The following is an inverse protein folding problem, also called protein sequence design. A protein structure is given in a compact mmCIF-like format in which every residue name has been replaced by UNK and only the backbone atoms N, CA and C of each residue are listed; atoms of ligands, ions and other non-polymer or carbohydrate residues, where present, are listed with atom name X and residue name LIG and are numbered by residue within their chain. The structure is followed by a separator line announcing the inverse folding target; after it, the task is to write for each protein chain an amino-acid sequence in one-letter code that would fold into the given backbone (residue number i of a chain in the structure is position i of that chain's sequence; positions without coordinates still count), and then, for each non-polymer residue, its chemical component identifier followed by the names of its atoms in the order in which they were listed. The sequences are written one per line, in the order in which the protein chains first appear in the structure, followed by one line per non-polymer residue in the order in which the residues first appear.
data_IF_872364003185
#
_entry.id   IF_872364003185
#
_cell.length_a   1.000
_cell.length_b   1.000
_cell.length_c   1.000
_cell.angle_alpha   90.00
_cell.angle_beta   90.00
_cell.angle_gamma   90.00
#
_symmetry.space_group_name_H-M   'P 1'
#
loop_
_entity.id
_entity.type
_entity.pdbx_description
1 polymer ?
#
# COMPACT_ATOMS: atom_id res chain seq x y z
N UNK A 1 4.94 29.45 -15.87
CA UNK A 1 5.95 29.06 -15.01
C UNK A 1 5.84 28.00 -14.48
N UNK A 2 4.68 27.12 -14.22
CA UNK A 2 4.52 25.50 -14.19
C UNK A 2 5.17 24.89 -15.37
N UNK A 3 5.50 24.90 -16.73
CA UNK A 3 6.18 23.99 -17.18
C UNK A 3 7.77 24.22 -16.85
N UNK A 4 8.44 25.58 -16.62
CA UNK A 4 10.02 25.33 -16.71
C UNK A 4 10.06 24.74 -15.14
N UNK A 5 9.27 24.97 -14.08
CA UNK A 5 9.06 24.36 -12.97
C UNK A 5 9.11 22.78 -12.62
N UNK A 6 8.11 22.07 -13.67
CA UNK A 6 8.13 20.99 -13.79
C UNK A 6 9.24 20.29 -14.73
N UNK A 7 9.74 20.80 -15.30
CA UNK A 7 10.97 20.37 -16.46
C UNK A 7 12.27 20.46 -15.35
N UNK A 8 12.49 21.77 -14.35
CA UNK A 8 13.44 21.83 -13.95
C UNK A 8 13.48 20.82 -12.62
N UNK A 9 12.04 20.50 -12.05
CA UNK A 9 11.84 19.39 -11.08
C UNK A 9 12.69 18.10 -11.17
N UNK A 10 12.38 17.40 -12.71
CA UNK A 10 12.22 16.89 -13.68
C UNK A 10 13.96 16.11 -13.77
N UNK A 11 14.05 17.30 -13.78
CA UNK A 11 15.95 17.53 -14.05
C UNK A 11 17.05 16.80 -13.22
N UNK A 12 16.42 17.88 -11.81
CA UNK A 12 17.02 17.79 -10.38
C UNK A 12 16.83 16.88 -9.61
N UNK A 13 15.43 15.55 -9.94
CA UNK A 13 15.31 14.56 -9.56
C UNK A 13 16.20 13.70 -10.55
N UNK A 14 16.30 13.72 -11.48
CA UNK A 14 17.38 12.80 -12.25
C UNK A 14 18.54 13.10 -11.74
N UNK A 15 19.17 13.90 -11.93
CA UNK A 15 20.46 14.50 -11.24
C UNK A 15 21.01 13.48 -9.82
N UNK A 16 19.76 14.05 -9.11
CA UNK A 16 19.94 13.37 -7.61
C UNK A 16 19.61 11.47 -7.58
N UNK A 17 18.98 11.08 -8.25
CA UNK A 17 18.74 10.26 -8.25
C UNK A 17 20.19 8.95 -9.26
N UNK A 18 20.48 9.92 -10.37
CA UNK A 18 21.84 9.23 -10.63
C UNK A 18 22.89 9.40 -10.01
N UNK A 19 23.53 10.26 -9.52
CA UNK A 19 24.31 10.43 -8.24
C UNK A 19 24.39 9.26 -6.94
N UNK A 20 23.04 9.60 -6.75
CA UNK A 20 22.53 8.20 -5.40
C UNK A 20 22.54 6.87 -5.60
N UNK A 21 22.51 6.44 -6.84
CA UNK A 21 22.51 5.38 -8.15
C UNK A 21 23.54 4.95 -7.84
N UNK A 22 24.65 5.73 -8.62
CA UNK A 22 25.76 5.42 -8.21
C UNK A 22 26.64 5.12 -6.87
N UNK A 23 26.52 5.90 -6.36
CA UNK A 23 26.96 5.61 -4.55
C UNK A 23 26.55 4.31 -3.92
N UNK A 24 25.21 4.11 -4.24
CA UNK A 24 24.56 2.54 -3.77
C UNK A 24 25.32 1.08 -5.17
N UNK A 25 25.79 2.00 -6.19
CA UNK A 25 26.49 0.68 -7.07
C UNK A 25 27.99 0.63 -5.88
N UNK A 26 28.36 1.61 -6.06
CA UNK A 26 29.67 1.82 -5.54
C UNK A 26 30.11 1.13 -4.42
N UNK A 27 29.18 1.19 -3.00
CA UNK A 27 29.22 1.22 -2.02
C UNK A 27 28.69 -0.80 -1.75
N UNK A 28 27.35 -1.14 -2.68
CA UNK A 28 27.47 -2.16 -3.39
C UNK A 28 28.97 -3.38 -3.85
N UNK A 29 29.22 -2.70 -4.34
CA UNK A 29 30.08 -3.40 -4.97
C UNK A 29 31.78 -3.30 -4.06
N UNK A 30 32.12 -2.21 -3.24
CA UNK A 30 32.71 -2.36 -2.21
C UNK A 30 32.60 -3.65 -1.17
N UNK A 31 31.34 -3.10 -0.69
CA UNK A 31 30.95 -4.57 0.27
C UNK A 31 31.41 -6.00 -0.20
N UNK A 32 30.86 -6.16 -1.47
CA UNK A 32 31.12 -7.61 -1.80
C UNK A 32 32.80 -7.78 -1.93
N UNK A 33 33.61 -7.10 -2.35
CA UNK A 33 35.00 -7.01 -2.49
C UNK A 33 35.96 -7.09 -1.24
N UNK A 34 35.18 -6.63 -0.17
CA UNK A 34 35.48 -6.34 1.10
C UNK A 34 35.17 -7.66 2.03
N UNK A 35 34.17 -8.55 2.25
CA UNK A 35 33.37 -9.15 2.29
C UNK A 35 33.90 -10.96 1.89
N UNK A 36 35.10 -10.96 2.61
CA UNK A 36 36.19 -12.20 2.09
C UNK A 36 35.16 -13.57 2.36
N UNK A 37 35.67 -14.46 1.46
CA UNK A 37 35.36 -15.79 1.53
C UNK A 37 35.53 -16.48 2.74
N UNK A 38 33.99 -16.42 3.67
CA UNK A 38 34.77 -17.33 4.87
C UNK A 38 35.28 -18.77 4.57
N UNK A 39 35.87 -18.78 4.64
CA UNK A 39 37.22 -19.60 4.89
C UNK A 39 36.42 -20.69 5.55
N UNK A 40 35.62 -21.52 5.11
CA UNK A 40 35.34 -23.37 5.42
C UNK A 40 36.17 -23.43 6.52
N UNK A 41 36.12 -24.22 7.97
CA UNK A 41 36.44 -24.73 9.07
C UNK A 41 35.74 -26.33 8.81
N UNK A 42 36.16 -27.05 7.96
CA UNK A 42 35.47 -28.47 8.09
C UNK A 42 35.44 -28.86 10.07
N UNK A 43 34.25 -29.50 9.63
CA UNK A 43 33.53 -30.25 11.23
C UNK A 43 32.18 -30.21 12.23
N UNK A 44 31.47 -31.25 11.84
CA UNK A 44 30.56 -31.93 12.81
C UNK A 44 29.35 -31.23 12.88
N UNK A 45 28.36 -31.66 11.84
CA UNK A 45 26.73 -32.11 11.88
C UNK A 45 26.65 -31.82 13.37
N UNK A 46 25.53 -30.74 13.71
CA UNK A 46 25.03 -30.80 15.11
C UNK A 46 23.36 -31.88 14.58
N UNK A 47 23.33 -32.84 15.08
CA UNK A 47 21.86 -34.32 15.31
C UNK A 47 21.16 -33.13 15.44
N UNK A 48 19.49 -33.74 14.56
CA UNK A 48 18.43 -33.29 14.69
C UNK A 48 17.95 -33.45 15.81
N UNK A 49 17.48 -32.77 16.52
CA UNK A 49 16.42 -32.43 17.83
C UNK A 49 15.61 -31.52 17.53
N UNK A 50 14.68 -31.48 17.21
CA UNK A 50 13.79 -29.97 16.70
C UNK A 50 12.07 -30.83 18.01
N UNK A 51 12.38 -30.45 19.12
CA UNK A 51 11.34 -30.24 19.94
C UNK A 51 11.62 -28.97 20.47
N UNK A 52 10.48 -27.48 20.12
CA UNK A 52 10.76 -26.65 21.34
C UNK A 52 10.63 -25.16 20.39
N UNK A 53 9.00 -25.44 19.77
CA UNK A 53 8.30 -24.33 19.35
C UNK A 53 8.54 -22.98 19.72
N UNK A 54 9.96 -22.35 20.09
CA UNK A 54 10.26 -20.79 20.20
C UNK A 54 9.53 -20.03 19.31
N UNK A 55 9.13 -19.10 19.89
CA UNK A 55 8.65 -17.67 19.33
C UNK A 55 10.01 -17.10 18.57
N UNK A 56 9.80 -17.37 17.30
CA UNK A 56 10.88 -16.77 15.80
C UNK A 56 10.86 -15.51 15.93
N UNK A 57 11.91 -14.90 16.57
CA UNK A 57 11.52 -13.25 16.19
C UNK A 57 11.44 -12.71 15.05
N UNK A 58 10.39 -12.70 14.64
CA UNK A 58 9.43 -11.80 13.55
C UNK A 58 10.56 -10.45 13.10
N UNK A 59 11.15 -10.39 12.00
CA UNK A 59 11.51 -9.55 11.83
C UNK A 59 11.06 -8.32 11.70
N UNK A 60 11.18 -6.76 12.14
CA UNK A 60 10.59 -5.77 12.03
C UNK A 60 9.90 -5.27 10.86
N UNK A 61 10.68 -5.39 9.79
CA UNK A 61 10.71 -5.08 8.34
C UNK A 61 10.40 -6.85 7.60
N UNK A 62 9.33 -7.36 6.96
CA UNK A 62 9.34 -8.21 6.17
C UNK A 62 9.38 -7.42 4.61
N UNK A 63 10.09 -8.41 3.19
CA UNK A 63 10.06 -8.03 1.96
C UNK A 63 9.02 -8.96 1.52
N UNK A 64 8.44 -8.12 0.21
CA UNK A 64 7.57 -9.05 -0.60
C UNK A 64 8.23 -8.54 -1.52
N UNK A 65 7.82 -9.37 -2.68
CA UNK A 65 8.11 -9.25 -4.33
C UNK A 65 6.68 -9.72 -5.02
N UNK A 66 5.94 -9.10 -5.53
CA UNK A 66 4.63 -9.03 -6.22
C UNK A 66 4.90 -8.70 -7.64
N UNK A 67 3.66 -8.78 -7.93
CA UNK A 67 2.66 -8.30 -9.38
C UNK A 67 1.24 -6.77 -8.68
N UNK A 68 1.38 -6.23 -9.31
CA UNK A 68 0.20 -5.54 -9.62
C UNK A 68 0.19 -5.48 -11.03
N UNK A 69 -1.91 -6.18 -10.79
CA UNK A 69 -2.43 -6.12 -12.54
C UNK A 69 -3.37 -4.63 -12.50
N UNK A 70 -3.55 -3.85 -13.39
CA UNK A 70 -4.79 -3.55 -13.49
C UNK A 70 -5.67 -4.09 -15.04
N UNK A 71 -7.00 -4.01 -14.88
CA UNK A 71 -7.72 -4.58 -15.77
C UNK A 71 -9.18 -3.19 -16.16
N UNK A 72 -8.76 -2.99 -17.01
CA UNK A 72 -9.95 -1.76 -17.53
C UNK A 72 -10.67 -2.49 -18.87
N UNK A 73 -12.09 -2.36 -18.60
CA UNK A 73 -13.15 -2.93 -19.47
C UNK A 73 -13.77 -2.21 -19.96
N UNK A 74 -13.90 -1.23 -19.91
CA UNK A 74 -14.72 0.13 -20.52
C UNK A 74 -14.04 1.71 -20.11
N UNK A 75 -13.98 2.67 -21.23
CA UNK A 75 -14.85 2.16 -22.25
C UNK A 75 -13.86 1.64 -23.19
N UNK A 76 -12.42 1.56 -23.53
CA UNK A 76 -11.87 1.21 -24.01
C UNK A 76 -10.98 -0.37 -23.48
N UNK A 77 -11.00 -1.85 -23.36
CA UNK A 77 -10.27 -2.50 -23.23
C UNK A 77 -8.86 -2.37 -23.15
N UNK A 78 -8.53 -1.99 -21.53
CA UNK A 78 -6.69 -2.20 -21.42
C UNK A 78 -6.86 -2.49 -19.97
N UNK A 79 -5.41 -4.33 -20.53
CA UNK A 79 -5.05 -4.39 -19.27
C UNK A 79 -3.41 -4.67 -18.98
N UNK A 80 -2.71 -4.59 -18.26
CA UNK A 80 -1.63 -4.75 -18.08
C UNK A 80 -1.47 -5.34 -16.34
N UNK A 81 -0.19 -5.68 -16.48
CA UNK A 81 0.73 -6.25 -14.99
C UNK A 81 2.30 -5.92 -14.77
N UNK A 82 2.39 -5.16 -13.70
CA UNK A 82 4.14 -5.08 -13.91
C UNK A 82 4.50 -5.54 -12.14
N UNK A 83 5.93 -6.02 -12.35
CA UNK A 83 6.32 -6.24 -10.85
C UNK A 83 6.64 -4.92 -10.17
N UNK A 84 6.59 -5.68 -8.70
CA UNK A 84 6.58 -4.39 -7.83
C UNK A 84 7.29 -5.22 -6.05
N UNK A 85 8.05 -4.50 -5.44
CA UNK A 85 8.31 -5.06 -4.61
C UNK A 85 7.93 -3.90 -3.58
N UNK A 86 7.49 -4.29 -2.08
CA UNK A 86 6.67 -3.75 -0.91
C UNK A 86 8.10 -4.19 0.08
N UNK A 87 7.83 -3.20 1.26
CA UNK A 87 8.30 -3.68 2.10
C UNK A 87 6.60 -3.52 3.31
N UNK A 88 6.59 -4.42 4.04
CA UNK A 88 6.04 -4.85 5.44
C UNK A 88 6.41 -4.07 6.57
N UNK A 89 6.54 -3.39 6.85
CA UNK A 89 7.19 -2.59 8.28
C UNK A 89 6.25 -3.06 9.73
N UNK A 90 6.67 -3.27 10.78
CA UNK A 90 6.21 -3.09 11.86
C UNK A 90 6.19 -1.33 12.23
N UNK A 91 5.28 -0.72 12.66
CA UNK A 91 5.12 0.29 13.29
C UNK A 91 5.33 0.27 15.07
N UNK A 92 5.68 -0.43 15.54
CA UNK A 92 5.93 -0.79 16.85
C UNK A 92 7.27 -0.80 16.83
N UNK A 93 7.68 -1.82 16.17
CA UNK A 93 8.67 -1.99 16.46
C UNK A 93 9.77 -1.78 15.29
N UNK A 94 9.93 -0.62 14.38
CA UNK A 94 10.77 -0.52 13.62
C UNK A 94 11.52 0.92 13.72
N UNK A 95 12.84 1.15 13.15
CA UNK A 95 13.04 2.29 13.83
C UNK A 95 12.16 3.62 12.87
N UNK A 96 12.58 4.58 13.47
CA UNK A 96 11.42 6.30 12.83
C UNK A 96 12.06 6.30 11.57
N UNK A 97 13.19 6.34 11.58
CA UNK A 97 14.25 6.16 9.97
C UNK A 97 13.56 5.71 8.84
N UNK A 98 12.91 4.37 9.04
CA UNK A 98 11.99 4.20 8.15
C UNK A 98 10.55 4.30 7.47
N UNK A 99 10.17 5.55 8.53
CA UNK A 99 8.94 5.89 8.08
C UNK A 99 8.84 7.20 7.70
N UNK A 100 9.32 8.25 7.32
CA UNK A 100 9.91 9.52 7.34
C UNK A 100 8.41 10.30 6.53
N UNK A 101 7.54 9.94 6.36
CA UNK A 101 6.04 10.48 5.84
C UNK A 101 4.95 9.53 5.77
N UNK A 102 4.62 8.70 7.11
CA UNK A 102 3.48 7.81 7.00
C UNK A 102 3.39 8.09 8.20
N UNK A 103 1.85 7.50 8.74
CA UNK A 103 1.56 7.57 9.95
C UNK A 103 1.98 6.83 11.05
N UNK A 104 2.18 7.68 12.48
CA UNK A 104 2.57 6.77 13.67
C UNK A 104 1.89 5.64 13.94
N UNK A 105 2.20 4.67 14.73
CA UNK A 105 1.04 3.27 15.37
C UNK A 105 -0.23 4.03 15.60
N UNK A 106 0.24 4.79 16.71
CA UNK A 106 -0.69 5.57 17.43
C UNK A 106 -1.37 6.32 16.76
N UNK A 107 -1.22 6.67 16.19
CA UNK A 107 -2.16 7.64 14.85
C UNK A 107 -2.84 6.56 14.16
N UNK A 108 -2.33 5.63 13.79
CA UNK A 108 -2.88 4.82 12.77
C UNK A 108 -3.98 3.72 13.51
N UNK A 109 -3.49 3.33 15.04
CA UNK A 109 -4.97 2.65 16.14
C UNK A 109 -5.73 3.81 16.17
N UNK A 110 -5.72 5.19 16.59
CA UNK A 110 -6.59 6.13 16.40
C UNK A 110 -7.73 6.29 15.48
N UNK A 111 -6.91 6.46 14.30
CA UNK A 111 -7.73 6.60 12.97
C UNK A 111 -8.81 5.43 12.67
N UNK A 112 -8.14 3.99 13.12
CA UNK A 112 -8.54 2.56 12.51
C UNK A 112 -9.58 2.46 14.04
N UNK A 113 -9.52 3.31 14.70
CA UNK A 113 -10.29 2.60 16.48
C UNK A 113 -9.65 1.41 16.84
N UNK A 114 -8.18 1.00 16.90
CA UNK A 114 -8.25 -0.44 17.52
C UNK A 114 -6.78 0.31 18.14
N UNK A 115 -6.94 -1.33 19.15
CA UNK A 115 -5.77 -1.27 20.23
C UNK A 115 -4.25 -2.11 19.89
N UNK A 116 -3.89 -3.14 18.72
CA UNK A 116 -3.14 -3.68 18.83
C UNK A 116 -2.25 -3.76 17.80
N UNK A 117 -0.79 -4.40 17.32
CA UNK A 117 -0.10 -3.78 16.24
C UNK A 117 -0.74 -3.32 15.30
N UNK A 118 0.36 -2.26 14.42
CA UNK A 118 -0.07 -1.61 13.39
C UNK A 118 1.12 -1.98 12.42
N UNK A 119 1.28 -2.77 11.17
CA UNK A 119 1.63 -2.93 10.05
C UNK A 119 1.74 -2.12 8.85
N UNK A 120 2.46 -1.51 8.12
CA UNK A 120 2.67 -0.56 7.07
C UNK A 120 2.88 -1.51 5.99
N UNK A 121 2.31 -1.99 4.60
CA UNK A 121 2.61 -2.02 3.87
C UNK A 121 2.88 -1.14 2.63
N UNK A 122 4.12 -0.78 2.20
CA UNK A 122 4.84 0.63 1.11
C UNK A 122 6.06 0.10 0.55
N UNK A 123 6.17 0.94 -0.59
CA UNK A 123 6.98 1.03 -1.46
C UNK A 123 8.48 2.24 -0.57
N UNK A 124 9.22 2.22 -0.22
CA UNK A 124 10.51 3.04 0.47
C UNK A 124 10.51 4.22 -0.32
N UNK A 125 11.07 4.93 -0.87
CA UNK A 125 11.66 6.15 -1.37
C UNK A 125 13.10 5.22 -1.09
N UNK A 126 13.41 5.69 -2.46
CA UNK A 126 14.96 5.10 -3.15
C UNK A 126 15.76 5.85 -4.13
N UNK A 127 16.87 5.91 -3.65
CA UNK A 127 17.51 7.19 -4.72
C UNK A 127 17.47 8.04 -4.48
N UNK A 128 16.44 9.51 -3.56
CA UNK A 128 16.06 10.66 -3.64
C UNK A 128 14.97 10.40 -4.18
N UNK A 129 13.70 9.91 -4.64
CA UNK A 129 12.38 9.46 -5.47
C UNK A 129 11.90 8.85 -4.53
N UNK A 130 10.57 9.14 -4.41
CA UNK A 130 9.40 8.79 -3.87
C UNK A 130 8.26 8.76 -4.78
N UNK A 131 7.27 7.27 -4.72
CA UNK A 131 6.35 7.52 -5.67
C UNK A 131 5.95 6.19 -5.27
N UNK A 132 4.85 6.41 -4.42
CA UNK A 132 3.82 4.95 -3.94
C UNK A 132 2.44 5.57 -4.00
N UNK A 133 1.86 4.87 -4.73
CA UNK A 133 0.24 4.96 -5.00
C UNK A 133 -0.33 4.71 -4.63
N UNK A 134 -0.37 3.47 -3.19
CA UNK A 134 -1.10 2.86 -2.26
C UNK A 134 -0.11 2.22 -1.40
N UNK A 135 0.18 2.55 0.43
CA UNK A 135 0.27 2.16 1.18
C UNK A 135 -1.24 1.67 2.21
N UNK A 136 -1.01 0.41 2.67
CA UNK A 136 -2.00 -0.03 3.15
C UNK A 136 -1.17 -0.31 4.50
N UNK A 137 -2.07 0.20 6.06
CA UNK A 137 -1.70 -0.02 7.41
C UNK A 137 -2.86 -0.99 7.61
N UNK A 138 -2.17 -2.16 8.40
CA UNK A 138 -3.10 -3.41 8.27
C UNK A 138 -3.26 -3.23 10.01
N UNK A 139 -4.27 -2.61 10.70
CA UNK A 139 -4.00 -2.31 12.25
C UNK A 139 -5.14 -3.35 12.99
N UNK A 140 -4.56 -4.02 13.78
CA UNK A 140 -4.96 -5.42 14.54
C UNK A 140 -5.56 -4.80 15.78
N UNK A 141 -6.53 -5.74 16.42
CA UNK A 141 -6.96 -6.08 17.90
C UNK A 141 -6.06 -6.27 18.77
N UNK A 142 -5.81 -5.83 19.90
CA UNK A 142 -4.65 -6.55 21.18
C UNK A 142 -5.46 -8.20 20.98
N UNK A 143 -4.67 -9.28 21.34
CA UNK A 143 -4.78 -10.36 21.86
C UNK A 143 -5.70 -10.58 22.84
N UNK A 144 -7.18 -10.80 23.30
CA UNK A 144 -7.65 -11.10 24.60
C UNK A 144 -7.26 -11.81 25.05
N UNK A 145 -7.40 -11.65 26.18
CA UNK A 145 -7.46 -13.23 27.23
C UNK A 145 -7.59 -14.29 27.39
N UNK A 146 -8.49 -14.22 26.18
CA UNK A 146 -9.61 -15.48 26.27
C UNK A 146 -9.10 -16.08 24.74
N UNK A 147 -8.34 -16.15 24.19
CA UNK A 147 -7.76 -16.98 23.48
C UNK A 147 -7.10 -18.17 23.71
N UNK A 148 -8.13 -19.14 23.95
CA UNK A 148 -7.40 -20.35 24.39
C UNK A 148 -6.08 -20.79 23.77
N UNK A 149 -5.27 -21.40 24.73
CA UNK A 149 -3.76 -22.38 24.23
C UNK A 149 -3.77 -23.04 23.22
N UNK A 150 -3.14 -22.16 21.93
CA UNK A 150 -3.23 -22.93 20.56
C UNK A 150 -2.77 -22.29 19.18
N UNK A 151 -2.60 -21.50 19.78
CA UNK A 151 -2.20 -20.73 17.95
C UNK A 151 -1.34 -19.13 18.19
N UNK A 152 -0.03 -19.53 18.31
CA UNK A 152 0.67 -18.34 18.71
C UNK A 152 0.73 -17.19 17.28
N UNK A 153 -0.66 -16.97 16.90
CA UNK A 153 -0.74 -15.77 16.21
C UNK A 153 -2.22 -14.76 15.86
N UNK A 154 -2.25 -14.52 17.24
CA UNK A 154 -3.62 -14.31 17.50
C UNK A 154 -3.95 -12.95 17.75
N UNK A 155 -3.31 -12.08 17.03
CA UNK A 155 -3.98 -10.83 16.68
C UNK A 155 -5.00 -10.75 15.79
N UNK A 156 -6.20 -10.44 15.89
CA UNK A 156 -7.45 -10.44 15.21
C UNK A 156 -7.41 -9.10 13.96
N UNK A 157 -6.56 -9.50 12.59
CA UNK A 157 -6.79 -7.68 11.60
C UNK A 157 -8.09 -7.47 12.10
N UNK A 158 -8.66 -6.13 12.16
CA UNK A 158 -9.44 -5.26 12.92
C UNK A 158 -10.46 -4.57 11.63
N UNK A 159 -9.33 -3.43 11.14
CA UNK A 159 -9.48 -2.41 10.08
C UNK A 159 -8.06 -2.38 9.51
N UNK A 160 -8.13 -1.76 8.33
CA UNK A 160 -7.25 -1.11 7.05
C UNK A 160 -7.43 0.28 6.80
N UNK A 161 -6.14 0.55 6.44
CA UNK A 161 -6.53 2.03 6.03
C UNK A 161 -5.76 2.22 4.70
N UNK A 162 -6.06 2.80 3.89
CA UNK A 162 -5.43 2.82 2.57
C UNK A 162 -5.09 4.33 2.84
N UNK A 163 -3.89 4.19 2.11
CA UNK A 163 -3.44 5.59 1.74
C UNK A 163 -2.77 5.89 0.74
N UNK A 164 -3.45 7.05 0.14
CA UNK A 164 -3.69 6.90 -1.90
C UNK A 164 -2.73 8.29 -1.67
N UNK A 165 -2.01 8.26 -3.02
CA UNK A 165 -0.81 9.17 -3.68
C UNK A 165 -1.73 9.00 -4.92
N UNK A 166 -2.15 10.75 -5.47
CA UNK A 166 -3.01 10.79 -6.95
C UNK A 166 -1.89 10.91 -7.82
N UNK A 167 -1.88 10.45 -9.16
CA UNK A 167 -0.55 10.82 -10.06
C UNK A 167 -1.13 11.40 -11.52
N UNK A 168 -1.13 12.57 -11.89
CA UNK A 168 0.57 13.72 -11.61
C UNK A 168 0.13 14.75 -10.19
N UNK A 169 -1.33 14.50 -9.56
CA UNK A 169 -1.42 15.81 -8.85
C UNK A 169 -0.82 15.85 -7.61
N UNK A 170 0.17 14.76 -6.97
CA UNK A 170 0.58 14.39 -5.79
C UNK A 170 -0.26 14.99 -4.49
N UNK A 171 -1.75 14.65 -4.56
CA UNK A 171 -2.47 14.72 -3.57
C UNK A 171 -2.61 13.64 -2.71
N UNK A 172 -2.17 13.46 -1.74
CA UNK A 172 -2.93 12.05 -0.58
C UNK A 172 -4.07 11.91 0.62
N UNK A 173 -4.74 11.42 0.26
CA UNK A 173 -5.46 10.81 1.43
C UNK A 173 -5.66 9.76 1.84
N UNK A 174 -6.22 9.39 3.35
CA UNK A 174 -6.19 8.31 4.06
C UNK A 174 -8.00 8.19 4.39
N UNK A 175 -8.13 7.02 3.92
CA UNK A 175 -9.46 6.25 4.46
C UNK A 175 -9.30 5.09 4.95
N UNK A 176 -10.27 4.48 5.70
CA UNK A 176 -10.24 3.42 6.62
C UNK A 176 -11.54 2.15 5.97
N UNK A 177 -11.40 0.95 5.83
CA UNK A 177 -11.98 0.14 5.16
C UNK A 177 -11.68 -1.31 6.09
N UNK A 178 -13.01 -1.91 6.06
CA UNK A 178 -12.94 -3.31 6.47
C UNK A 178 -12.27 -4.04 5.74
N UNK A 179 -10.93 -4.74 5.87
CA UNK A 179 -10.52 -6.12 4.93
C UNK A 179 -11.52 -6.87 4.33
N UNK A 180 -12.11 -7.60 4.59
CA UNK A 180 -12.91 -8.50 4.33
C UNK A 180 -13.75 -8.70 3.17
N UNK A 181 -13.94 -6.98 3.36
CA UNK A 181 -14.81 -6.71 2.11
C UNK A 181 -15.44 -5.61 2.42
N UNK A 182 -15.29 -3.81 1.44
CA UNK A 182 -15.73 -2.93 2.21
C UNK A 182 -15.86 -1.87 0.99
N UNK A 183 -17.32 -1.26 1.00
CA UNK A 183 -17.69 -0.32 0.34
C UNK A 183 -17.40 1.28 0.59
N UNK A 184 -16.43 2.02 -0.29
CA UNK A 184 -15.81 3.32 -0.30
C UNK A 184 -16.22 4.17 -0.93
N UNK A 185 -16.81 5.25 -0.86
CA UNK A 185 -16.81 6.26 -1.94
C UNK A 185 -15.42 6.96 -2.28
N UNK A 186 -15.75 7.09 -3.60
CA UNK A 186 -14.32 7.27 -4.21
C UNK A 186 -13.74 9.05 -3.90
N UNK A 187 -12.54 8.81 -2.69
CA UNK A 187 -12.14 10.47 -2.01
C UNK A 187 -11.11 11.15 -3.07
N UNK A 188 -10.44 10.33 -3.87
CA UNK A 188 -9.52 11.39 -4.57
C UNK A 188 -9.47 10.50 -6.53
N UNK A 189 -9.19 11.84 -7.34
CA UNK A 189 -9.05 11.34 -8.45
C UNK A 189 -7.72 10.83 -8.69
N UNK A 190 -8.01 9.35 -8.87
CA UNK A 190 -6.39 8.70 -9.05
C UNK A 190 -6.12 8.48 -10.39
N UNK A 191 -6.67 9.07 -11.46
CA UNK A 191 -6.13 8.84 -13.04
C UNK A 191 -7.15 9.66 -13.95
N UNK A 192 -6.69 10.66 -14.98
CA UNK A 192 -7.28 11.44 -15.69
C UNK A 192 -8.35 10.94 -16.81
N UNK A 193 -8.45 9.54 -16.66
CA UNK A 193 -8.74 8.91 -17.69
C UNK A 193 -9.94 7.66 -16.42
N UNK A 194 -10.49 8.40 -15.25
CA UNK A 194 -11.26 7.56 -14.90
C UNK A 194 -11.96 8.76 -13.92
N UNK A 195 -13.43 8.81 -13.74
CA UNK A 195 -13.70 9.58 -13.27
C UNK A 195 -14.28 9.75 -11.86
N UNK A 196 -14.96 10.74 -11.15
CA UNK A 196 -15.26 10.64 -9.80
C UNK A 196 -16.36 9.81 -9.38
N UNK A 197 -17.31 9.17 -10.07
CA UNK A 197 -18.43 8.33 -10.15
C UNK A 197 -18.40 7.10 -9.21
N UNK A 198 -19.49 7.14 -8.54
CA UNK A 198 -18.99 5.34 -8.10
C UNK A 198 -18.48 5.23 -6.62
N UNK A 199 -18.08 4.22 -6.26
CA UNK A 199 -17.37 3.60 -5.06
C UNK A 199 -16.37 2.78 -5.33
N UNK A 200 -15.25 2.47 -4.35
CA UNK A 200 -14.38 1.46 -4.48
C UNK A 200 -14.92 0.30 -3.24
N UNK A 201 -14.91 -0.72 -4.08
CA UNK A 201 -14.80 -1.87 -3.36
C UNK A 201 -13.53 -2.93 -3.05
N UNK A 202 -13.14 -3.12 -2.18
CA UNK A 202 -11.61 -3.08 -1.24
C UNK A 202 -11.83 -4.33 -0.57
N UNK A 203 -11.23 -5.12 -0.81
CA UNK A 203 -10.52 -6.35 -0.03
C UNK A 203 -8.67 -6.35 0.02
N UNK A 204 -9.02 -6.87 1.65
CA UNK A 204 -7.41 -7.15 1.86
C UNK A 204 -6.90 -8.43 2.64
N UNK A 205 -6.28 -9.64 2.28
CA UNK A 205 -5.99 -10.51 3.46
C UNK A 205 -4.71 -9.82 4.30
N UNK A 206 -4.92 -10.74 5.75
CA UNK A 206 -3.89 -10.45 6.58
C UNK A 206 -2.58 -10.82 6.00
N UNK A 207 -1.40 -10.14 6.18
CA UNK A 207 -0.14 -9.92 6.03
C UNK A 207 0.31 -11.38 6.43
N UNK A 208 0.21 -12.70 5.04
CA UNK A 208 1.01 -13.83 5.65
C UNK A 208 2.06 -13.92 4.48
N UNK A 209 2.50 -15.25 4.38
CA UNK A 209 3.84 -15.34 3.34
C UNK A 209 3.53 -14.87 1.89
N UNK A 210 2.04 -15.24 1.53
CA UNK A 210 1.15 -15.05 0.26
C UNK A 210 0.51 -13.15 0.72
N UNK A 211 0.62 -12.43 0.00
CA UNK A 211 -0.67 -11.19 0.26
C UNK A 211 -1.19 -10.71 -0.69
N UNK A 212 -2.44 -10.87 -0.50
CA UNK A 212 -3.31 -9.96 -2.23
C UNK A 212 -4.33 -8.81 -1.29
N UNK A 213 -4.28 -8.12 -2.24
CA UNK A 213 -5.18 -6.89 -2.27
C UNK A 213 -5.88 -6.63 -3.06
N UNK A 214 -7.09 -7.02 -3.42
CA UNK A 214 -7.86 -5.72 -4.76
C UNK A 214 -9.25 -4.73 -4.58
N UNK A 215 -9.09 -4.24 -5.16
CA UNK A 215 -9.68 -2.64 -4.95
C UNK A 215 -10.14 -2.91 -7.15
N UNK A 216 -12.07 -2.89 -6.88
CA UNK A 216 -12.42 -2.28 -7.96
C UNK A 216 -13.46 -1.65 -7.80
N UNK A 217 -13.67 -0.80 -8.74
CA UNK A 217 -14.90 0.34 -9.14
C UNK A 217 -16.28 -0.05 -9.53
N UNK A 218 -17.11 0.19 -8.20
CA UNK A 218 -18.77 0.28 -8.58
C UNK A 218 -19.54 1.38 -8.98
N UNK A 219 -19.30 1.22 -10.06
CA UNK A 219 -19.97 2.32 -11.00
C UNK A 219 -21.32 2.43 -11.45
N UNK A 220 -22.21 3.65 -11.30
CA UNK A 220 -23.63 3.10 -11.02
C UNK A 220 -23.95 3.60 -12.54
N UNK A 221 -23.26 3.55 -13.76
CA UNK A 221 -23.31 3.16 -15.28
C UNK A 221 -22.87 1.96 -15.74
N UNK A 222 -21.66 2.05 -15.49
CA UNK A 222 -20.76 1.40 -16.11
C UNK A 222 -20.38 -0.26 -15.20
N UNK A 223 -20.63 -0.20 -14.43
CA UNK A 223 -20.56 -1.52 -13.25
C UNK A 223 -19.05 -1.71 -12.41
N UNK A 224 -18.42 -2.82 -12.68
CA UNK A 224 -17.34 -3.16 -12.44
C UNK A 224 -16.27 -2.83 -13.87
N UNK A 225 -16.33 -1.80 -14.01
CA UNK A 225 -15.16 -1.40 -15.32
C UNK A 225 -13.64 -1.46 -15.19
N UNK A 226 -13.33 -1.38 -14.04
CA UNK A 226 -11.80 -1.42 -13.51
C UNK A 226 -11.68 -1.63 -12.20
N UNK A 227 -10.25 -2.98 -12.05
CA UNK A 227 -9.94 -3.64 -11.36
C UNK A 227 -8.40 -3.42 -11.01
N UNK A 228 -8.25 -3.44 -9.83
CA UNK A 228 -6.39 -3.41 -9.59
C UNK A 228 -6.36 -4.45 -8.36
N UNK A 229 -5.49 -5.35 -8.77
CA UNK A 229 -4.67 -6.49 -7.80
C UNK A 229 -3.51 -6.30 -7.60
N UNK A 230 -2.97 -6.41 -6.41
CA UNK A 230 -2.18 -6.57 -6.29
C UNK A 230 -1.43 -7.91 -5.55
N UNK A 231 -0.47 -9.00 -6.03
CA UNK A 231 -0.26 -10.19 -5.22
C UNK A 231 1.03 -10.01 -5.45
N UNK A 232 1.44 -10.23 -3.87
CA UNK A 232 3.09 -10.74 -3.51
C UNK A 232 3.21 -11.62 -2.27
N UNK A 233 4.82 -12.07 -2.80
CA UNK A 233 5.09 -13.30 -2.14
C UNK A 233 6.01 -12.45 -0.74
N UNK A 234 6.35 -13.00 0.30
CA UNK A 234 7.13 -12.95 1.14
C UNK A 234 8.53 -13.04 0.66
N UNK A 235 9.44 -12.35 1.02
CA UNK A 235 11.23 -12.99 0.49
C UNK A 235 12.20 -12.92 1.49
N UNK A 236 11.87 -14.42 2.04
CA UNK A 236 13.28 -15.18 3.09
C UNK A 236 14.05 -14.71 2.36
N UNK A 237 15.43 -13.94 3.31
CA UNK A 237 16.59 -13.89 2.74
C UNK A 237 17.29 -15.14 3.49
N UNK A 238 17.82 -16.13 2.95
CA UNK A 238 18.63 -16.94 3.76
C UNK A 238 20.19 -16.04 4.11
N UNK A 239 20.55 -14.97 3.90
CA UNK A 239 22.09 -14.67 4.11
C UNK A 239 21.45 -13.90 5.21
N UNK A 240 22.04 -13.28 6.37
CA UNK A 240 21.84 -12.29 7.23
C UNK A 240 22.11 -10.54 6.48
N UNK A 241 21.97 -10.46 5.32
CA UNK A 241 22.40 -9.28 4.51
C UNK A 241 21.79 -8.76 3.79
N UNK A 242 20.44 -8.89 3.39
CA UNK A 242 19.43 -8.43 2.56
C UNK A 242 19.19 -6.81 2.89
N UNK A 243 20.16 -5.87 1.76
CA UNK A 243 20.48 -4.84 1.84
C UNK A 243 19.14 -3.78 1.44
N UNK A 244 18.55 -3.47 2.36
CA UNK A 244 17.22 -2.97 1.92
C UNK A 244 17.53 -1.76 0.40
N UNK A 245 18.25 -0.96 0.77
CA UNK A 245 18.65 -0.16 -0.36
C UNK A 245 18.61 -0.80 -1.87
N UNK A 246 19.21 -1.42 -1.77
CA UNK A 246 19.86 -2.63 -2.95
C UNK A 246 18.49 -3.13 -3.20
N UNK A 247 17.61 -3.91 -2.42
CA UNK A 247 16.08 -4.50 -2.59
C UNK A 247 15.07 -3.58 -3.87
N UNK A 248 14.95 -1.87 -2.98
CA UNK A 248 14.20 -1.37 -3.54
C UNK A 248 15.22 -0.18 -4.77
N UNK A 249 16.40 -0.62 -4.94
CA UNK A 249 16.74 0.50 -6.37
C UNK A 249 15.76 0.45 -7.23
N UNK A 250 15.91 1.75 -7.64
CA UNK A 250 14.71 2.33 -8.65
C UNK A 250 13.48 1.96 -8.20
N UNK A 251 12.88 1.44 -7.46
CA UNK A 251 11.43 0.92 -7.58
C UNK A 251 10.28 2.10 -7.47
N UNK A 252 10.45 3.07 -6.75
CA UNK A 252 9.96 3.78 -7.14
C UNK A 252 9.74 4.63 -8.71
N UNK A 253 10.43 4.92 -8.81
CA UNK A 253 11.31 4.91 -10.85
C UNK A 253 10.73 4.34 -11.68
N UNK A 254 10.71 3.24 -11.55
CA UNK A 254 10.29 1.89 -12.01
C UNK A 254 8.18 1.93 -12.07
N UNK A 255 7.67 2.23 -10.88
CA UNK A 255 6.58 2.52 -10.69
C UNK A 255 5.76 4.09 -11.34
N UNK A 256 7.04 5.00 -11.30
CA UNK A 256 6.47 6.30 -11.96
C UNK A 256 6.65 6.04 -13.65
N UNK A 257 7.52 5.36 -14.28
CA UNK A 257 7.52 4.90 -15.81
C UNK A 257 6.38 4.37 -15.78
N UNK A 258 6.08 3.14 -15.51
CA UNK A 258 4.62 2.31 -15.78
C UNK A 258 3.69 3.29 -16.11
N UNK A 259 3.24 3.78 -14.50
CA UNK A 259 2.29 4.66 -14.65
C UNK A 259 1.82 5.91 -15.82
N UNK A 260 3.09 6.30 -16.14
CA UNK A 260 3.29 7.38 -17.25
C UNK A 260 3.14 6.69 -18.81
N UNK A 261 3.87 5.52 -18.88
CA UNK A 261 3.68 4.53 -19.96
C UNK A 261 2.09 4.09 -20.36
N UNK A 262 1.10 3.95 -19.42
CA UNK A 262 0.04 3.07 -18.98
C UNK A 262 -1.05 4.54 -19.53
N UNK A 263 -0.52 5.59 -19.37
CA UNK A 263 -1.72 6.80 -19.13
C UNK A 263 -1.32 7.34 -20.70
N UNK A 264 -0.22 6.80 -21.37
CA UNK A 264 0.37 7.22 -22.54
C UNK A 264 -0.66 6.44 -23.92
N UNK A 265 -0.62 5.26 -23.39
CA UNK A 265 -0.88 4.26 -24.06
C UNK A 265 -2.76 4.43 -24.32
N UNK A 266 -3.07 4.91 -23.08
CA UNK A 266 -4.53 5.42 -22.95
C UNK A 266 -4.77 6.41 -23.84
N UNK A 267 -3.99 7.13 -23.71
CA UNK A 267 -4.55 8.65 -24.51
C UNK A 267 -4.53 8.21 -26.08
N UNK A 268 -3.32 7.52 -26.06
CA UNK A 268 -2.76 6.82 -28.06
C UNK A 268 -4.63 6.28 -28.15
N UNK A 269 -5.27 4.86 -27.09
CA UNK A 269 -6.46 4.39 -27.33
C UNK A 269 -7.72 5.62 -27.37
N UNK A 270 -7.32 6.89 -27.85
CA UNK A 270 -8.30 7.69 -27.71
C UNK A 270 -9.37 7.91 -26.60
N UNK A 271 -9.23 7.11 -25.16
CA UNK A 271 -9.77 7.48 -23.63
C UNK A 271 -9.45 8.71 -23.21
N UNK A 272 -11.25 9.01 -22.87
CA UNK A 272 -11.21 10.24 -22.49
C UNK A 272 -10.76 10.92 -21.80
N UNK A 273 -9.52 12.30 -21.34
CA UNK A 273 -9.27 12.59 -20.67
C UNK A 273 -10.42 13.71 -19.70
N UNK A 274 -10.25 13.63 -18.25
CA UNK A 274 -11.13 14.40 -17.63
C UNK A 274 -9.77 15.43 -16.85
N UNK A 275 -10.41 16.33 -16.71
CA UNK A 275 -9.77 17.34 -15.38
C UNK A 275 -9.93 17.21 -14.50
N UNK A 276 -9.43 17.83 -13.40
CA UNK A 276 -9.23 17.29 -11.73
C UNK A 276 -10.34 17.94 -11.65
N UNK A 277 -11.09 17.54 -10.85
CA UNK A 277 -12.38 17.92 -10.17
C UNK A 277 -11.56 19.53 -9.11
N UNK A 278 -10.74 19.64 -8.68
CA UNK A 278 -10.03 20.93 -8.26
C UNK A 278 -10.59 21.98 -8.58
N UNK A 279 -10.47 22.10 -10.03
CA UNK A 279 -10.56 23.11 -10.98
C UNK A 279 -12.07 23.12 -11.60
N UNK A 280 -12.66 22.58 -10.99
CA UNK A 280 -14.56 22.72 -11.31
C UNK A 280 -15.56 22.98 -9.79
N UNK A 281 -14.72 21.67 -9.02
CA UNK A 281 -15.16 22.02 -7.63
C UNK A 281 -14.43 21.78 -6.77
N UNK A 282 -13.93 23.04 -5.99
CA UNK A 282 -13.42 22.76 -4.44
C UNK A 282 -13.36 21.61 -3.60
N UNK A 283 -15.07 21.31 -3.62
CA UNK A 283 -15.76 20.39 -2.34
C UNK A 283 -15.86 19.23 -3.04
N UNK A 284 -15.26 19.09 -3.79
CA UNK A 284 -15.36 17.00 -4.59
C UNK A 284 -15.38 16.46 -3.66
N UNK A 285 -14.02 16.99 -2.47
CA UNK A 285 -13.58 15.78 -1.40
C UNK A 285 -14.72 15.57 -0.16
N UNK A 286 -15.32 17.09 -0.01
CA UNK A 286 -16.53 16.73 0.84
C UNK A 286 -17.67 16.20 0.60
N UNK A 287 -18.16 16.08 -1.13
CA UNK A 287 -19.14 15.41 -1.82
C UNK A 287 -19.10 13.89 -1.59
N UNK A 288 -17.64 13.65 -1.46
CA UNK A 288 -16.87 12.13 -1.14
C UNK A 288 -17.38 11.81 -0.12
N UNK A 289 -16.97 12.70 0.99
CA UNK A 289 -17.47 12.43 2.49
C UNK A 289 -18.86 12.29 2.54
N UNK A 290 -19.33 13.04 2.32
CA UNK A 290 -20.94 12.93 2.13
C UNK A 290 -21.81 11.39 1.73
N UNK A 291 -21.24 11.59 0.63
CA UNK A 291 -22.12 9.89 0.15
C UNK A 291 -21.34 8.79 0.94
N UNK A 292 -19.79 8.65 1.08
CA UNK A 292 -19.64 7.53 1.90
C UNK A 292 -19.96 7.73 3.52
N UNK A 293 -21.16 8.82 3.77
CA UNK A 293 -21.57 8.94 5.04
C UNK A 293 -23.01 7.90 4.45
N UNK A 294 -23.53 8.28 3.44
CA UNK A 294 -24.91 8.27 2.75
C UNK A 294 -24.66 6.47 2.79
N UNK A 295 -23.64 6.04 2.32
CA UNK A 295 -23.58 4.55 1.77
C UNK A 295 -23.70 3.61 2.91
N UNK A 296 -23.10 4.11 4.35
CA UNK A 296 -23.35 3.56 5.58
C UNK A 296 -24.94 3.54 6.19
N UNK A 297 -25.57 4.52 5.73
CA UNK A 297 -26.84 4.81 5.95
C UNK A 297 -27.98 4.02 5.52
N UNK A 298 -27.43 3.36 4.19
CA UNK A 298 -28.45 2.77 3.63
C UNK A 298 -28.07 1.21 3.22
N UNK A 299 -28.18 0.41 4.22
CA UNK A 299 -27.39 -1.30 4.43
C UNK A 299 -28.27 -1.66 3.43
N UNK A 300 -28.04 -2.09 2.02
CA UNK A 300 -28.78 -2.32 0.53
C UNK A 300 -29.28 -3.08 1.13
N UNK A 301 -30.55 -3.11 0.61
CA UNK A 301 -32.01 -3.64 0.41
C UNK A 301 -31.59 -4.72 -0.32
N UNK A 302 -31.07 -6.33 0.11
CA UNK A 302 -30.58 -7.50 -0.99
C UNK A 302 -29.76 -8.40 -0.58
N UNK A 303 -30.24 -9.09 0.60
CA UNK A 303 -30.03 -10.24 0.77
C UNK A 303 -28.70 -10.91 0.96
N UNK A 304 -28.46 -11.05 2.39
CA UNK A 304 -28.03 -12.40 2.69
C UNK A 304 -27.96 -12.59 4.54
N UNK A 305 -28.41 -12.96 5.22
CA UNK A 305 -28.84 -13.14 6.36
C UNK A 305 -27.46 -14.42 7.18
N UNK A 306 -26.99 -13.88 7.95
CA UNK A 306 -26.31 -14.40 9.24
C UNK A 306 -24.94 -14.18 9.48
N UNK A 307 -24.58 -12.60 9.75
CA UNK A 307 -24.15 -12.50 11.48
C UNK A 307 -23.96 -10.76 11.71
N UNK A 308 -24.97 -10.75 12.20
CA UNK A 308 -25.45 -9.53 13.12
C UNK A 308 -23.92 -9.53 14.13
N UNK A 309 -22.94 -8.66 13.76
CA UNK A 309 -22.04 -8.09 14.68
C UNK A 309 -22.41 -7.10 14.68
N UNK A 310 -23.18 -6.56 16.16
CA UNK A 310 -23.72 -5.05 16.82
C UNK A 310 -22.29 -4.66 16.38
N UNK A 311 -21.87 -3.54 15.61
CA UNK A 311 -21.31 -2.42 15.55
C UNK A 311 -21.83 -1.41 16.16
N UNK A 312 -21.87 -0.77 17.47
CA UNK A 312 -22.48 0.13 18.32
C UNK A 312 -22.22 1.46 17.36
N UNK A 313 -23.09 2.19 17.50
CA UNK A 313 -22.98 3.35 16.77
C UNK A 313 -21.82 4.42 17.10
N UNK A 314 -20.81 4.08 18.35
CA UNK A 314 -20.04 4.85 18.56
C UNK A 314 -18.32 4.17 17.57
N UNK A 315 -18.61 2.82 17.03
CA UNK A 315 -17.96 2.52 16.24
C UNK A 315 -17.53 3.18 14.82
N UNK A 316 -18.68 4.10 14.46
CA UNK A 316 -18.84 4.72 13.23
C UNK A 316 -18.66 6.28 13.77
N UNK A 317 -18.07 6.38 14.58
CA UNK A 317 -17.96 8.04 14.69
C UNK A 317 -15.97 8.06 13.83
N UNK A 318 -15.50 6.87 14.18
CA UNK A 318 -14.03 7.65 13.70
C UNK A 318 -13.72 6.85 12.10
N UNK A 319 -14.76 6.05 11.73
CA UNK A 319 -14.20 5.01 10.39
C UNK A 319 -13.37 6.34 9.30
N UNK A 320 -14.03 7.59 9.33
CA UNK A 320 -13.66 8.27 8.26
C UNK A 320 -13.54 9.59 8.80
N UNK A 321 -11.97 10.12 8.63
CA UNK A 321 -11.98 11.17 8.06
C UNK A 321 -10.54 11.61 6.65
N UNK A 322 -10.90 11.74 5.60
CA UNK A 322 -10.17 12.85 4.78
C UNK A 322 -8.97 13.54 5.51
N UNK A 323 -8.08 12.44 5.62
CA UNK A 323 -6.82 13.59 6.12
C UNK A 323 -6.29 13.71 5.07
N UNK A 324 -5.90 15.32 4.51
CA UNK A 324 -4.97 15.84 4.05
C UNK A 324 -3.56 15.81 4.57
N UNK A 325 -2.46 15.73 4.21
CA UNK A 325 -1.40 15.76 4.55
C UNK A 325 -1.12 17.94 4.29
N UNK A 326 -0.85 18.39 5.91
CA UNK A 326 0.00 19.60 5.62
C UNK A 326 1.44 19.21 5.13
N UNK A 327 1.42 19.62 4.05
CA UNK A 327 3.09 19.53 3.12
C UNK A 327 3.82 20.59 4.57
#
# INVERSE_FOLDING_TARGET
MEAVYLVGSIASTTVTSCLLSLSLAVRSLLFRALASPARNPGGSEPSTNGGGGGDGDIPAVRLYEGRVRHARRRPVPHDFEYPVRYALIDLDRAPPQLRPSHLSADRAREVAATNGPVLLLTIPASVGYEQNPLSVYYCYDAAGEQEQEGDVSSSRLRMCIAEVTNTPWGERVLFVFNPGSDLVAKPLHVSPFMDMLGNWSMHADAPGEDLSIAISVEHPTLGNYFTATLHAKQVYSSSSSLNLATFFWMMPHKVAIWIYWQALKLWWKNVPFLQHPKYINPMYRDDALIRDQELRCCPSIGGSKNHSIHTSDEDNKYRWRVFSWSS
#
